data_IF_273437106747
#
_entry.id   IF_273437106747
#
_cell.length_a   1.000
_cell.length_b   1.000
_cell.length_c   1.000
_cell.angle_alpha   90.00
_cell.angle_beta   90.00
_cell.angle_gamma   90.00
#
_symmetry.space_group_name_H-M   'P 1'
#
loop_
_entity.id
_entity.type
_entity.pdbx_description
1 polymer ?
#
# COMPACT_ATOMS: atom_id res chain seq x y z
N UNK A 1 18.23 9.89 -12.98
CA UNK A 1 17.69 8.77 -11.76
C UNK A 1 16.79 8.39 -12.87
N UNK A 2 16.81 7.31 -13.45
CA UNK A 2 16.07 6.11 -14.02
C UNK A 2 15.25 5.48 -12.89
N UNK A 3 13.84 5.72 -13.46
CA UNK A 3 12.64 5.46 -12.56
C UNK A 3 12.89 3.68 -12.87
N UNK A 4 12.53 2.67 -11.95
CA UNK A 4 12.72 1.42 -12.89
C UNK A 4 10.58 1.12 -13.00
N UNK A 5 11.04 1.20 -14.61
CA UNK A 5 9.64 1.13 -15.08
C UNK A 5 9.61 -1.08 -14.96
N UNK A 6 8.69 -1.04 -14.21
CA UNK A 6 8.20 -2.69 -14.19
C UNK A 6 7.16 -2.81 -15.51
N UNK A 7 7.36 -3.44 -16.60
CA UNK A 7 7.01 -3.33 -17.95
C UNK A 7 5.66 -3.68 -18.30
N UNK A 8 4.83 -3.31 -17.32
CA UNK A 8 3.46 -4.18 -17.49
C UNK A 8 2.83 -2.83 -17.72
N UNK A 9 3.02 -1.56 -17.66
CA UNK A 9 2.08 -0.42 -18.58
C UNK A 9 3.21 -0.07 -19.98
N UNK A 10 1.71 0.01 -21.05
CA UNK A 10 2.19 0.42 -22.01
C UNK A 10 3.04 1.54 -22.16
N UNK A 11 4.29 2.07 -22.70
CA UNK A 11 4.57 3.45 -22.90
C UNK A 11 3.77 4.53 -23.39
N UNK A 12 2.67 5.15 -22.36
CA UNK A 12 2.07 5.91 -22.65
C UNK A 12 2.44 7.21 -22.78
N UNK A 13 2.43 8.80 -22.98
CA UNK A 13 3.37 9.64 -22.76
C UNK A 13 1.93 10.76 -21.36
N UNK A 14 1.83 9.72 -20.90
CA UNK A 14 1.20 10.31 -19.40
C UNK A 14 2.09 11.05 -18.38
N UNK A 15 1.93 12.65 -18.58
CA UNK A 15 3.00 13.34 -17.38
C UNK A 15 2.85 12.71 -16.08
N UNK A 16 4.08 12.56 -15.62
CA UNK A 16 3.95 11.97 -14.14
C UNK A 16 3.62 13.39 -13.03
N UNK A 17 3.29 12.90 -12.25
CA UNK A 17 2.67 14.53 -11.43
C UNK A 17 2.80 13.80 -10.08
N UNK A 18 3.16 14.78 -9.51
CA UNK A 18 3.29 15.14 -7.75
C UNK A 18 1.93 14.79 -7.28
N UNK A 19 1.44 13.71 -6.20
CA UNK A 19 0.40 14.17 -5.11
C UNK A 19 0.79 14.40 -4.00
N UNK A 20 0.04 15.02 -3.31
CA UNK A 20 -0.30 15.57 -1.88
C UNK A 20 -0.83 14.92 -0.57
N UNK A 21 -1.37 14.21 -0.12
CA UNK A 21 -2.21 13.94 0.70
C UNK A 21 -2.04 14.81 1.83
N UNK A 22 -2.97 15.13 2.66
CA UNK A 22 -3.08 16.19 3.50
C UNK A 22 -4.52 15.37 4.71
N UNK A 23 -3.57 15.30 5.86
CA UNK A 23 -4.77 15.11 7.35
C UNK A 23 -4.86 16.60 7.81
N UNK A 24 -6.66 17.19 7.72
CA UNK A 24 -7.03 18.02 8.43
C UNK A 24 -7.35 17.96 9.78
N UNK A 25 -7.05 18.61 10.81
CA UNK A 25 -7.84 18.44 12.03
C UNK A 25 -9.16 20.04 11.73
N UNK A 26 -9.65 19.31 11.80
CA UNK A 26 -11.06 19.78 11.31
C UNK A 26 -11.65 20.80 12.91
N UNK A 27 -11.20 20.53 13.71
CA UNK A 27 -11.27 21.29 14.90
C UNK A 27 -10.21 22.71 15.31
N UNK A 28 -9.42 22.27 14.75
CA UNK A 28 -8.64 23.47 15.07
C UNK A 28 -8.04 24.07 13.50
N UNK A 29 -8.84 23.41 12.15
CA UNK A 29 -8.91 23.97 11.36
C UNK A 29 -6.97 24.32 10.30
N UNK A 30 -6.38 23.09 10.98
CA UNK A 30 -4.98 23.16 10.72
C UNK A 30 -4.77 21.72 9.80
N UNK A 31 -3.64 22.07 9.12
CA UNK A 31 -2.97 20.70 8.71
C UNK A 31 -2.36 19.95 9.50
N UNK A 32 -2.48 18.80 10.28
CA UNK A 32 -1.47 18.33 10.90
C UNK A 32 -0.31 17.29 10.34
N UNK A 33 -0.47 16.73 9.23
CA UNK A 33 0.43 15.84 8.58
C UNK A 33 0.29 15.44 7.39
N UNK A 34 1.51 15.39 6.06
CA UNK A 34 0.72 15.32 4.96
C UNK A 34 2.51 14.16 4.29
N UNK A 35 1.80 13.87 3.17
CA UNK A 35 2.79 12.25 2.52
C UNK A 35 2.60 12.81 1.31
N UNK A 36 4.01 12.45 0.38
CA UNK A 36 3.86 13.10 -0.79
C UNK A 36 4.32 12.05 -1.56
N UNK A 37 3.72 11.76 -2.88
CA UNK A 37 4.27 10.82 -3.64
C UNK A 37 4.69 11.93 -5.31
N UNK A 38 5.78 11.68 -5.66
CA UNK A 38 6.60 12.48 -6.57
C UNK A 38 6.79 11.38 -7.39
N UNK A 39 6.80 12.07 -8.88
CA UNK A 39 6.54 11.22 -10.12
C UNK A 39 6.03 9.87 -10.59
N UNK A 40 4.81 9.81 -9.81
CA UNK A 40 3.71 8.78 -9.34
C UNK A 40 2.40 9.04 -10.85
N UNK A 41 1.87 7.48 -10.99
CA UNK A 41 0.23 7.64 -11.47
C UNK A 41 -0.22 6.68 -10.06
N UNK A 42 -1.46 8.28 -9.84
CA UNK A 42 -2.37 7.62 -9.07
C UNK A 42 -3.76 7.78 -9.55
N UNK A 43 -4.61 6.86 -9.31
CA UNK A 43 -6.00 7.10 -9.66
C UNK A 43 -6.96 7.95 -8.70
N UNK A 44 -6.87 9.07 -8.42
CA UNK A 44 -7.73 9.54 -7.42
C UNK A 44 -9.15 9.01 -7.34
N UNK A 45 -9.79 8.62 -8.20
CA UNK A 45 -11.01 7.76 -8.46
C UNK A 45 -11.56 6.63 -7.62
N UNK A 46 -10.42 5.78 -8.02
CA UNK A 46 -10.75 4.28 -7.44
C UNK A 46 -9.27 3.77 -7.13
N UNK A 47 -8.43 4.48 -6.84
CA UNK A 47 -6.82 4.16 -6.35
C UNK A 47 -6.65 4.64 -4.85
N UNK A 48 -7.79 5.07 -4.47
CA UNK A 48 -7.50 5.89 -2.70
C UNK A 48 -8.32 5.36 -2.03
N UNK A 49 -8.41 4.69 -0.96
CA UNK A 49 -9.47 4.08 -0.67
C UNK A 49 -9.10 4.46 1.13
N UNK A 50 -9.82 4.77 2.18
CA UNK A 50 -10.20 5.18 3.70
C UNK A 50 -10.91 4.38 4.52
N UNK A 51 -10.34 3.03 4.95
CA UNK A 51 -11.21 2.12 5.85
C UNK A 51 -10.91 2.02 6.95
N UNK A 52 -11.97 2.68 7.94
CA UNK A 52 -11.17 2.98 9.53
C UNK A 52 -10.27 3.83 9.44
N UNK A 53 -8.86 3.34 10.25
CA UNK A 53 -7.86 3.75 10.35
C UNK A 53 -6.55 3.71 9.38
N UNK A 54 -7.23 2.48 8.34
CA UNK A 54 -6.36 2.17 7.43
C UNK A 54 -6.69 3.03 6.00
N UNK A 55 -5.57 3.69 5.41
CA UNK A 55 -5.45 4.20 4.35
C UNK A 55 -4.77 3.69 2.98
N UNK A 56 -5.32 3.88 1.90
CA UNK A 56 -4.46 2.80 0.59
C UNK A 56 -4.72 3.28 -0.25
N UNK A 57 -3.20 3.51 -1.14
CA UNK A 57 -2.97 4.23 -2.29
C UNK A 57 -2.29 3.69 -3.40
N UNK A 58 -3.15 3.43 -4.47
CA UNK A 58 -2.73 2.60 -5.05
C UNK A 58 -1.83 3.58 -6.46
N UNK A 59 -0.62 3.26 -6.17
CA UNK A 59 0.19 4.07 -7.39
C UNK A 59 0.54 2.73 -8.72
N UNK A 60 0.10 3.83 -9.63
CA UNK A 60 -0.05 2.72 -10.81
C UNK A 60 1.44 2.44 -11.80
N UNK A 61 2.06 3.50 -11.53
CA UNK A 61 3.18 4.00 -12.13
C UNK A 61 4.78 2.85 -11.60
N UNK A 62 4.14 2.84 -10.19
CA UNK A 62 5.33 1.63 -9.53
C UNK A 62 4.63 0.44 -9.33
N UNK A 63 3.72 0.15 -9.40
CA UNK A 63 2.66 -1.40 -9.35
C UNK A 63 2.93 -1.55 -7.51
N UNK A 64 2.39 -0.59 -6.70
CA UNK A 64 2.43 -0.93 -5.87
C UNK A 64 0.78 -0.24 -5.27
N UNK A 65 0.58 -0.88 -3.92
CA UNK A 65 -0.32 -0.45 -3.04
C UNK A 65 0.29 0.10 -1.71
N UNK A 66 0.21 1.20 -1.72
CA UNK A 66 1.11 1.72 -0.64
C UNK A 66 0.46 2.08 0.95
N UNK A 67 0.04 1.50 1.82
CA UNK A 67 -1.05 0.98 2.89
C UNK A 67 0.26 2.46 3.76
N UNK A 68 -1.24 2.31 4.51
CA UNK A 68 -0.55 3.64 5.52
C UNK A 68 -1.65 3.97 6.98
N UNK A 69 -0.88 3.45 8.24
CA UNK A 69 -2.21 3.93 9.15
C UNK A 69 -2.16 5.37 9.54
N UNK A 70 -3.50 5.97 9.34
CA UNK A 70 -3.58 7.13 10.49
C UNK A 70 -3.59 7.13 11.61
N UNK A 71 -3.36 7.45 12.53
CA UNK A 71 -3.46 7.28 13.89
C UNK A 71 -4.14 8.37 14.43
N UNK A 72 -4.84 8.34 15.50
CA UNK A 72 -5.75 9.53 16.25
C UNK A 72 -5.24 10.63 16.49
N UNK A 73 -4.07 11.02 15.78
CA UNK A 73 -3.30 12.31 16.18
C UNK A 73 -3.19 12.97 14.74
N UNK A 74 -3.52 12.35 13.48
CA UNK A 74 -3.55 12.64 12.54
C UNK A 74 -2.72 12.43 11.54
N UNK A 75 -1.11 11.81 12.53
CA UNK A 75 -0.29 11.04 11.50
C UNK A 75 -0.78 10.37 10.86
N UNK A 76 -0.25 10.52 9.46
CA UNK A 76 0.12 9.30 9.00
C UNK A 76 1.34 8.22 8.45
N UNK A 77 0.78 7.32 9.29
CA UNK A 77 2.00 6.13 9.40
C UNK A 77 2.37 5.01 7.98
N UNK A 78 3.36 4.95 7.22
CA UNK A 78 3.71 3.65 6.50
C UNK A 78 3.78 2.64 7.12
N UNK A 79 2.47 1.64 6.94
CA UNK A 79 2.73 0.25 7.04
C UNK A 79 3.78 -1.19 6.33
N UNK A 80 3.39 -1.31 4.74
CA UNK A 80 3.75 -2.03 3.79
C UNK A 80 2.86 -1.32 2.88
N UNK A 81 3.91 -1.75 1.55
CA UNK A 81 3.91 -1.55 0.44
C UNK A 81 3.80 -2.79 0.22
N UNK A 82 2.25 -3.20 -0.67
CA UNK A 82 1.89 -4.32 -1.50
C UNK A 82 2.34 -3.94 -2.93
N UNK A 83 3.37 -5.07 -3.12
CA UNK A 83 3.53 -4.72 -5.03
C UNK A 83 4.93 -6.17 -4.82
N UNK A 84 5.99 -5.73 -5.83
CA UNK A 84 6.89 -6.69 -6.15
C UNK A 84 7.61 -7.62 -4.71
N UNK A 85 7.28 -7.10 -3.40
CA UNK A 85 7.26 -7.61 -2.03
C UNK A 85 6.52 -9.12 -2.50
N UNK A 86 5.94 -9.10 -2.64
CA UNK A 86 5.18 -11.13 -3.24
C UNK A 86 6.29 -11.80 -3.39
N UNK A 87 7.54 -11.00 -4.07
CA UNK A 87 8.53 -12.37 -4.24
C UNK A 87 9.60 -12.22 -2.99
N UNK A 88 9.59 -11.47 -1.79
CA UNK A 88 10.40 -11.62 -0.85
C UNK A 88 10.32 -12.90 -0.07
N UNK A 89 9.45 -13.12 0.05
CA UNK A 89 8.30 -14.91 1.06
C UNK A 89 9.04 -15.56 0.02
N UNK A 90 9.42 -15.83 -1.32
CA UNK A 90 9.63 -16.72 -1.95
C UNK A 90 10.86 -16.92 -1.88
N UNK A 91 12.16 -16.02 -1.97
CA UNK A 91 13.69 -16.24 -1.40
C UNK A 91 13.63 -17.16 -0.45
N UNK A 92 12.72 -17.18 0.34
CA UNK A 92 13.00 -18.36 1.83
C UNK A 92 12.43 -19.72 1.52
N UNK A 93 11.31 -19.51 0.83
CA UNK A 93 10.73 -20.94 0.06
C UNK A 93 11.99 -21.53 -0.91
N UNK A 94 12.70 -20.65 -1.64
CA UNK A 94 13.77 -21.28 -2.78
C UNK A 94 15.33 -21.71 -2.05
N UNK A 95 15.51 -20.83 -0.48
CA UNK A 95 16.51 -21.36 -0.11
C UNK A 95 16.50 -22.29 1.05
N UNK A 96 15.37 -22.48 1.29
CA UNK A 96 15.37 -24.05 2.41
C UNK A 96 15.61 -23.13 3.98
N UNK A 97 15.55 -22.51 4.04
CA UNK A 97 15.80 -21.76 5.82
C UNK A 97 14.12 -22.19 6.17
N UNK A 98 13.86 -23.03 6.62
CA UNK A 98 12.45 -23.42 7.58
C UNK A 98 13.32 -23.50 9.03
N UNK A 99 13.36 -22.79 9.67
CA UNK A 99 13.72 -23.01 10.80
C UNK A 99 12.12 -23.00 11.61
N UNK A 100 11.57 -23.69 11.94
CA UNK A 100 10.40 -24.98 12.35
C UNK A 100 10.00 -23.46 13.20
N UNK A 101 9.47 -22.41 13.33
CA UNK A 101 8.85 -21.10 13.89
C UNK A 101 7.15 -21.44 13.42
N UNK A 102 6.01 -22.72 13.86
CA UNK A 102 5.00 -22.49 14.46
C UNK A 102 3.89 -21.93 13.43
N UNK A 103 3.46 -22.58 12.98
CA UNK A 103 1.40 -23.62 13.46
C UNK A 103 0.44 -22.25 13.81
N UNK A 104 0.52 -20.71 12.93
CA UNK A 104 -0.53 -20.11 13.33
C UNK A 104 -1.29 -19.34 11.98
N UNK A 105 -0.95 -20.22 11.17
CA UNK A 105 -1.35 -19.26 9.81
C UNK A 105 -2.45 -20.73 8.95
N UNK A 106 -2.76 -21.57 9.47
CA UNK A 106 -4.05 -22.22 8.78
C UNK A 106 -5.37 -21.95 9.99
N UNK A 107 -5.71 -20.86 10.34
CA UNK A 107 -6.76 -21.00 11.11
C UNK A 107 -7.76 -19.21 10.51
N UNK A 108 -6.98 -18.81 9.89
CA UNK A 108 -7.69 -17.48 9.16
C UNK A 108 -8.20 -17.77 7.95
N UNK A 109 -7.81 -18.61 6.89
CA UNK A 109 -8.78 -19.02 5.51
C UNK A 109 -9.82 -19.73 5.90
N UNK A 110 -10.48 -20.48 7.22
CA UNK A 110 -11.04 -21.55 7.57
C UNK A 110 -12.25 -20.74 7.99
N UNK A 111 -12.65 -19.51 8.78
CA UNK A 111 -12.96 -18.63 9.29
C UNK A 111 -14.09 -17.56 8.20
N UNK A 112 -13.45 -17.95 6.65
CA UNK A 112 -14.09 -16.93 5.76
C UNK A 112 -14.71 -17.37 4.70
N UNK A 113 -14.93 -18.83 4.62
CA UNK A 113 -15.49 -19.68 3.86
C UNK A 113 -16.93 -20.37 4.61
N UNK A 114 -16.94 -20.18 5.76
CA UNK A 114 -18.30 -20.60 6.57
C UNK A 114 -19.32 -19.47 6.72
N UNK A 115 -19.19 -18.75 6.32
CA UNK A 115 -19.86 -17.11 6.31
C UNK A 115 -20.47 -16.89 5.17
N UNK A 116 -20.78 -17.77 4.23
CA UNK A 116 -21.35 -17.56 3.06
C UNK A 116 -22.70 -18.50 2.98
N UNK A 117 -23.27 -18.56 3.65
CA UNK A 117 -24.93 -19.53 3.75
C UNK A 117 -25.27 -18.71 2.85
#
# INVERSE_FOLDING_TARGET
>A
MVYPNSEALPITNHSLEIYTFFTIDIKKGAVVHFVMYNFDRINLTHGVALCGTAMMVMSLQKQVIHMLHVDESGAMIPLKDIGLSIWDDDALYLFGLVTEERSAEVDLMTVCEERSS
#
